data_IF_293137732188
#
_entry.id   IF_293137732188
#
_cell.length_a   1.000
_cell.length_b   1.000
_cell.length_c   1.000
_cell.angle_alpha   90.00
_cell.angle_beta   90.00
_cell.angle_gamma   90.00
#
_symmetry.space_group_name_H-M   'P 1'
#
loop_
_entity.id
_entity.type
_entity.pdbx_description
1 polymer ?
#
# COMPACT_ATOMS: atom_id res chain seq x y z
N UNK A 1 -5.49 17.74 5.33
CA UNK A 1 -5.56 16.08 5.57
C UNK A 1 -6.36 16.03 4.32
N UNK A 2 -5.90 15.87 2.71
CA UNK A 2 -7.28 15.60 2.30
C UNK A 2 -6.55 15.64 0.50
N UNK A 3 -5.25 15.05 0.65
CA UNK A 3 -5.01 15.28 -0.80
C UNK A 3 -4.18 14.01 -0.89
N UNK A 4 -3.88 12.95 -0.27
CA UNK A 4 -2.83 11.65 -1.21
C UNK A 4 -4.16 10.33 -1.53
N UNK A 5 -5.33 10.35 -1.39
CA UNK A 5 -6.51 9.39 -1.70
C UNK A 5 -6.77 9.65 -2.83
N UNK A 6 -7.12 11.48 -3.16
CA UNK A 6 -7.84 11.47 -4.19
C UNK A 6 -6.73 11.21 -5.56
N UNK A 7 -5.49 11.85 -5.30
CA UNK A 7 -4.02 11.76 -6.52
C UNK A 7 -4.02 10.32 -6.97
N UNK A 8 -4.57 8.98 -6.01
CA UNK A 8 -4.60 7.79 -6.76
C UNK A 8 -5.32 7.69 -7.84
N UNK A 9 -6.60 7.90 -7.34
CA UNK A 9 -7.68 7.36 -7.86
C UNK A 9 -7.99 8.60 -9.41
N UNK A 10 -7.04 9.45 -9.12
CA UNK A 10 -7.00 10.31 -10.37
C UNK A 10 -6.03 9.62 -11.95
N UNK A 11 -5.05 9.36 -11.22
CA UNK A 11 -3.68 8.72 -11.87
C UNK A 11 -4.33 7.19 -12.58
N UNK A 12 -5.48 6.78 -11.89
CA UNK A 12 -5.67 5.40 -12.51
C UNK A 12 -6.94 5.47 -13.74
N UNK A 13 -7.68 6.92 -13.73
CA UNK A 13 -8.75 7.35 -14.20
C UNK A 13 -8.02 8.31 -15.85
N UNK A 14 -7.31 8.52 -15.31
CA UNK A 14 -6.38 9.24 -16.81
C UNK A 14 -5.44 8.97 -17.19
N UNK A 15 -4.64 7.82 -16.48
CA UNK A 15 -3.54 7.32 -17.00
C UNK A 15 -3.86 6.70 -18.39
N UNK A 16 -4.91 6.01 -18.84
CA UNK A 16 -5.33 5.50 -19.82
C UNK A 16 -5.36 6.46 -21.34
N UNK A 17 -5.83 7.80 -20.81
CA UNK A 17 -6.05 8.62 -22.05
C UNK A 17 -4.70 9.67 -22.24
N UNK A 18 -3.69 9.61 -21.67
CA UNK A 18 -2.32 10.32 -22.01
C UNK A 18 -1.34 9.52 -22.13
N UNK A 19 -1.44 8.10 -22.39
CA UNK A 19 -0.16 7.39 -22.71
C UNK A 19 0.52 7.40 -23.53
N UNK A 20 -0.06 7.78 -24.60
CA UNK A 20 0.65 7.78 -26.18
C UNK A 20 1.14 9.27 -26.39
N UNK A 21 0.77 10.32 -25.92
CA UNK A 21 1.07 11.94 -25.77
C UNK A 21 2.42 11.96 -25.06
N UNK A 22 2.59 11.40 -24.20
CA UNK A 22 3.69 12.01 -22.98
C UNK A 22 4.67 10.82 -22.63
N UNK A 23 4.50 9.67 -23.49
CA UNK A 23 6.36 8.70 -23.05
C UNK A 23 5.71 8.12 -21.78
N UNK A 24 4.78 7.86 -20.87
CA UNK A 24 4.30 6.93 -19.73
C UNK A 24 5.42 5.77 -19.61
N UNK A 25 5.94 5.64 -18.43
CA UNK A 25 6.93 4.75 -17.38
C UNK A 25 6.39 3.30 -17.98
N UNK A 26 7.18 2.38 -18.66
CA UNK A 26 6.88 0.81 -19.23
C UNK A 26 5.90 0.26 -18.69
N UNK A 27 5.27 0.56 -17.46
CA UNK A 27 4.24 -0.06 -16.22
C UNK A 27 2.45 0.58 -16.59
N UNK A 28 2.71 1.51 -17.42
CA UNK A 28 1.46 2.14 -17.60
C UNK A 28 0.98 2.31 -19.22
N UNK A 29 2.21 1.26 -20.10
CA UNK A 29 2.06 0.97 -21.23
C UNK A 29 1.11 -0.28 -21.80
N UNK A 30 1.56 -1.17 -20.90
CA UNK A 30 1.52 -2.45 -20.34
C UNK A 30 0.14 -2.68 -20.59
N UNK A 31 -0.80 -1.28 -19.81
CA UNK A 31 -2.40 -1.23 -19.69
C UNK A 31 -2.92 -1.03 -20.86
N UNK A 32 -2.52 -0.54 -21.81
CA UNK A 32 -3.40 -0.20 -23.06
C UNK A 32 -3.05 -1.17 -23.99
N UNK A 33 -2.10 -2.12 -24.01
CA UNK A 33 -2.05 -3.31 -24.92
C UNK A 33 -3.56 -4.22 -24.89
N UNK A 34 -4.04 -4.40 -23.32
CA UNK A 34 -5.02 -5.59 -23.00
C UNK A 34 -6.57 -4.79 -22.90
N UNK A 35 -7.06 -4.06 -24.45
CA UNK A 35 -8.45 -3.96 -24.34
C UNK A 35 -9.01 -3.58 -23.34
N UNK A 36 -8.95 -2.03 -23.15
CA UNK A 36 -9.61 -1.57 -22.26
C UNK A 36 -11.37 -1.55 -22.86
N UNK A 37 -12.47 -1.57 -22.50
CA UNK A 37 -13.65 -1.37 -23.41
C UNK A 37 -14.18 -0.15 -22.48
N UNK A 38 -13.97 1.15 -23.54
CA UNK A 38 -14.28 2.13 -23.15
C UNK A 38 -15.20 2.56 -22.11
N UNK A 39 -14.96 3.78 -20.82
CA UNK A 39 -15.62 4.30 -20.05
C UNK A 39 -16.78 4.71 -19.77
N UNK A 40 -17.03 4.69 -21.60
CA UNK A 40 -18.69 4.56 -22.12
C UNK A 40 -20.05 4.01 -21.46
N UNK A 41 -19.66 2.91 -21.15
CA UNK A 41 -20.10 1.64 -20.07
C UNK A 41 -20.50 1.96 -18.93
N UNK A 42 -19.75 3.06 -17.86
CA UNK A 42 -20.04 3.02 -16.28
C UNK A 42 -21.03 4.09 -16.47
N UNK A 43 -21.35 5.12 -17.04
CA UNK A 43 -22.11 6.14 -17.15
C UNK A 43 -23.69 5.79 -17.67
N UNK A 44 -23.87 4.64 -17.93
CA UNK A 44 -25.37 4.14 -18.50
C UNK A 44 -26.49 4.29 -17.13
N UNK A 45 -27.28 5.20 -17.60
CA UNK A 45 -28.69 5.39 -17.18
C UNK A 45 -28.86 4.21 -15.81
N UNK A 46 -29.33 4.34 -14.94
CA UNK A 46 -29.80 3.46 -13.65
C UNK A 46 -31.69 3.92 -13.98
N UNK A 47 -31.83 2.37 -14.42
CA UNK A 47 -33.25 2.02 -14.10
C UNK A 47 -33.55 0.70 -14.49
N UNK A 48 -33.23 -0.25 -14.16
CA UNK A 48 -33.64 -1.40 -13.93
C UNK A 48 -33.79 -2.13 -13.11
N UNK A 49 -34.76 -3.30 -12.53
CA UNK A 49 -34.77 -3.50 -10.87
C UNK A 49 -33.86 -5.23 -11.44
N UNK A 50 -33.29 -5.58 -10.48
CA UNK A 50 -32.82 -6.25 -9.62
C UNK A 50 -33.84 -7.79 -9.52
N UNK A 51 -33.38 -8.64 -10.46
CA UNK A 51 -34.55 -9.79 -10.20
C UNK A 51 -33.62 -10.71 -8.87
N UNK A 52 -34.57 -10.88 -8.35
CA UNK A 52 -34.68 -11.70 -6.83
C UNK A 52 -33.73 -12.96 -7.08
N UNK A 53 -33.10 -13.73 -6.12
CA UNK A 53 -32.46 -14.74 -6.10
C UNK A 53 -33.01 -15.32 -5.45
N UNK A 54 -33.40 -16.53 -6.11
CA UNK A 54 -34.40 -17.83 -5.57
C UNK A 54 -33.05 -18.49 -4.48
N UNK A 55 -33.84 -18.55 -3.15
CA UNK A 55 -33.06 -19.75 -2.27
C UNK A 55 -33.49 -21.57 -2.72
N UNK A 56 -32.23 -21.74 -2.73
CA UNK A 56 -31.87 -23.18 -2.93
C UNK A 56 -30.94 -23.46 -1.46
N UNK A 57 -31.82 -23.83 -0.28
CA UNK A 57 -31.70 -24.71 0.82
C UNK A 57 -31.15 -25.89 0.32
N UNK A 58 -30.01 -25.69 1.31
CA UNK A 58 -28.97 -26.93 1.22
C UNK A 58 -28.36 -27.12 2.90
N UNK A 59 -28.58 -27.57 3.41
CA UNK A 59 -28.26 -28.04 4.89
C UNK A 59 -27.05 -28.78 4.64
N UNK A 60 -25.96 -27.89 5.28
CA UNK A 60 -24.98 -29.06 5.98
C UNK A 60 -24.79 -30.08 6.86
N UNK A 61 -25.17 -31.48 6.85
CA UNK A 61 -25.05 -32.61 7.65
C UNK A 61 -23.81 -32.56 8.32
N UNK A 62 -23.84 -32.47 9.73
CA UNK A 62 -22.89 -32.53 10.59
C UNK A 62 -22.21 -34.52 10.33
N UNK A 63 -20.98 -34.44 10.64
CA UNK A 63 -20.04 -35.50 10.83
C UNK A 63 -18.98 -35.30 11.85
N UNK A 64 -19.50 -35.70 12.93
CA UNK A 64 -18.88 -36.71 14.21
C UNK A 64 -17.36 -36.64 13.60
N UNK A 65 -16.34 -36.90 14.04
CA UNK A 65 -14.88 -37.17 13.86
C UNK A 65 -14.40 -37.41 15.27
N UNK A 66 -14.10 -38.39 15.80
CA UNK A 66 -13.69 -38.67 17.23
C UNK A 66 -12.04 -38.04 17.23
N UNK A 67 -11.77 -37.38 18.73
CA UNK A 67 -10.50 -36.98 19.01
C UNK A 67 -10.12 -38.14 19.28
N UNK A 68 -8.51 -37.86 18.80
CA UNK A 68 -7.26 -38.97 19.52
C UNK A 68 -6.77 -37.87 20.36
N UNK A 69 -6.39 -38.08 21.21
CA UNK A 69 -5.15 -37.06 22.38
C UNK A 69 -3.97 -37.56 21.89
N UNK A 70 -2.64 -37.16 21.16
CA UNK A 70 -1.14 -37.52 21.75
C UNK A 70 -0.56 -36.41 22.06
N UNK A 71 0.11 -35.83 23.31
CA UNK A 71 0.72 -35.18 24.24
C UNK A 71 1.29 -34.47 23.01
N UNK A 72 1.48 -33.38 23.53
CA UNK A 72 2.38 -32.46 22.94
C UNK A 72 3.32 -31.82 24.04
N UNK A 73 4.25 -31.37 23.57
CA UNK A 73 5.97 -30.81 24.64
C UNK A 73 5.69 -29.54 25.11
N UNK A 74 6.34 -29.63 26.69
CA UNK A 74 5.59 -28.54 27.60
C UNK A 74 5.85 -27.15 27.07
N UNK A 75 5.22 -26.53 27.96
CA UNK A 75 4.83 -24.81 28.04
C UNK A 75 6.06 -24.27 27.79
N UNK A 76 6.00 -23.47 27.07
CA UNK A 76 7.20 -22.39 26.53
C UNK A 76 6.72 -20.90 27.08
N UNK A 77 7.38 -21.00 28.39
CA UNK A 77 7.01 -19.50 29.07
C UNK A 77 6.81 -18.39 27.99
N UNK A 78 5.91 -17.90 28.39
CA UNK A 78 5.31 -16.33 27.78
C UNK A 78 6.57 -15.32 28.42
N UNK A 79 7.14 -14.27 27.54
CA UNK A 79 7.77 -13.20 27.98
C UNK A 79 6.88 -12.35 28.67
N UNK A 80 7.52 -11.80 29.59
CA UNK A 80 6.75 -10.79 30.48
C UNK A 80 5.95 -9.88 29.58
N UNK A 81 4.51 -9.12 30.26
CA UNK A 81 4.48 -8.18 29.20
C UNK A 81 4.75 -7.10 29.49
N UNK A 82 5.85 -6.38 28.66
CA UNK A 82 7.05 -5.00 28.78
C UNK A 82 5.61 -4.06 28.54
N UNK A 83 5.71 -2.75 29.79
CA UNK A 83 5.62 -1.73 29.80
C UNK A 83 4.98 -1.00 27.67
N UNK A 84 3.65 -0.61 27.59
CA UNK A 84 3.66 -0.25 26.58
C UNK A 84 4.55 1.23 26.08
N UNK A 85 4.80 1.93 27.02
CA UNK A 85 5.45 2.94 26.84
C UNK A 85 7.15 2.74 26.46
N UNK A 86 7.41 1.21 26.52
CA UNK A 86 9.21 1.05 26.23
C UNK A 86 9.46 0.76 24.80
N UNK A 87 7.70 0.18 24.35
CA UNK A 87 7.75 -0.02 22.76
C UNK A 87 8.13 1.30 22.22
N UNK A 88 7.47 2.46 22.07
CA UNK A 88 7.00 3.56 21.54
C UNK A 88 8.58 4.53 21.63
N UNK A 89 9.17 4.47 22.65
CA UNK A 89 10.45 4.44 22.35
C UNK A 89 11.35 4.31 21.89
N UNK A 90 11.15 2.57 21.72
CA UNK A 90 12.09 1.99 20.81
C UNK A 90 12.34 2.64 18.79
N UNK A 91 10.87 2.87 18.82
CA UNK A 91 10.38 3.14 17.57
C UNK A 91 10.82 4.68 16.84
N UNK A 92 10.85 5.05 18.26
CA UNK A 92 11.04 6.76 18.42
C UNK A 92 11.59 7.58 16.88
N UNK A 93 12.99 6.58 16.48
CA UNK A 93 14.21 7.18 15.88
C UNK A 93 14.49 6.28 14.55
N UNK A 94 13.30 5.81 14.42
CA UNK A 94 13.31 5.15 13.50
C UNK A 94 12.89 6.01 12.04
N UNK A 95 13.87 5.70 10.69
CA UNK A 95 13.68 6.36 9.79
C UNK A 95 13.64 5.10 9.18
N UNK A 96 12.91 5.61 8.01
CA UNK A 96 12.77 4.41 6.47
C UNK A 96 14.30 4.88 5.69
N UNK A 97 14.83 3.08 5.49
CA UNK A 97 16.07 2.98 4.82
C UNK A 97 16.03 2.99 3.82
N UNK A 98 17.23 2.56 2.78
CA UNK A 98 16.96 3.02 1.59
C UNK A 98 16.60 2.19 0.64
N UNK A 99 16.52 0.74 1.26
CA UNK A 99 15.46 -0.32 0.91
C UNK A 99 14.29 -0.14 0.22
N UNK A 100 13.80 0.31 1.56
CA UNK A 100 12.19 1.38 1.52
C UNK A 100 11.89 2.28 0.44
N UNK A 101 12.63 3.28 0.76
CA UNK A 101 13.03 4.51 -0.75
C UNK A 101 12.84 3.38 -1.87
N UNK A 102 13.74 2.83 -2.59
CA UNK A 102 13.99 2.19 -3.46
C UNK A 102 12.61 1.28 -3.95
N UNK A 103 11.95 1.01 -3.28
CA UNK A 103 10.47 0.44 -3.20
C UNK A 103 9.34 1.47 -3.71
N UNK A 104 9.27 2.62 -2.51
CA UNK A 104 8.23 3.64 -3.19
C UNK A 104 8.84 4.01 -4.86
N UNK A 105 10.58 4.66 -5.05
CA UNK A 105 10.96 5.01 -5.86
C UNK A 105 10.77 4.43 -7.44
N UNK A 106 10.72 2.99 -7.17
CA UNK A 106 10.29 1.88 -8.41
C UNK A 106 8.93 2.22 -8.70
N UNK A 107 8.39 2.57 -7.48
CA UNK A 107 6.51 2.78 -7.85
C UNK A 107 6.10 3.70 -8.44
N UNK A 108 6.55 5.08 -7.91
CA UNK A 108 6.29 6.11 -8.36
C UNK A 108 6.92 6.46 -9.78
N UNK A 109 8.24 5.95 -10.06
CA UNK A 109 8.77 6.43 -11.16
C UNK A 109 9.23 7.84 -11.14
N UNK A 110 10.49 8.02 -11.68
CA UNK A 110 10.99 9.55 -12.19
C UNK A 110 10.40 10.20 -13.15
N UNK A 111 10.53 11.77 -12.97
CA UNK A 111 10.40 12.59 -13.89
C UNK A 111 11.25 14.14 -13.39
N UNK A 112 11.96 14.29 -14.17
CA UNK A 112 12.90 15.41 -13.49
C UNK A 112 12.18 16.92 -14.11
N UNK A 113 11.08 16.47 -15.11
CA UNK A 113 10.26 17.95 -15.55
C UNK A 113 9.09 17.99 -15.17
N UNK A 114 8.83 18.86 -14.69
CA UNK A 114 7.18 19.11 -13.59
C UNK A 114 6.16 18.91 -15.43
N UNK A 115 5.16 18.01 -14.58
CA UNK A 115 4.00 17.56 -15.29
C UNK A 115 2.54 18.01 -14.73
N UNK A 116 1.79 18.35 -15.77
CA UNK A 116 0.31 18.44 -14.90
C UNK A 116 -0.49 17.23 -15.05
N UNK A 117 -0.96 17.17 -14.02
CA UNK A 117 -2.15 15.97 -14.05
C UNK A 117 -3.12 16.52 -13.21
N UNK A 118 -4.71 16.61 -13.86
CA UNK A 118 -5.49 17.06 -13.29
C UNK A 118 -5.65 18.40 -12.69
N UNK A 119 -5.00 19.18 -13.51
CA UNK A 119 -4.59 20.38 -12.58
C UNK A 119 -3.87 20.61 -11.47
N UNK A 120 -3.27 19.74 -10.98
CA UNK A 120 -2.28 19.64 -9.57
C UNK A 120 -0.68 19.14 -10.80
N UNK A 121 0.47 20.51 -10.65
CA UNK A 121 1.67 20.32 -10.69
C UNK A 121 2.07 19.01 -10.37
N UNK A 122 3.20 18.19 -10.86
CA UNK A 122 4.32 17.22 -9.97
C UNK A 122 5.05 16.98 -11.07
N UNK A 123 6.18 16.53 -9.78
CA UNK A 123 7.96 16.37 -10.37
C UNK A 123 7.94 15.06 -9.63
N UNK A 124 9.35 14.73 -9.93
CA UNK A 124 10.08 14.18 -9.22
C UNK A 124 9.83 12.45 -8.82
N UNK A 125 9.21 11.87 -7.73
CA UNK A 125 8.57 10.66 -7.58
C UNK A 125 7.16 11.18 -6.91
N UNK A 126 6.27 12.54 -7.64
CA UNK A 126 5.39 12.77 -7.73
C UNK A 126 5.03 13.85 -6.60
N UNK A 127 6.33 14.44 -6.07
CA UNK A 127 6.06 15.46 -5.41
C UNK A 127 5.10 16.79 -5.76
N UNK A 128 4.32 17.15 -5.14
CA UNK A 128 3.50 18.49 -5.40
C UNK A 128 3.30 19.82 -4.58
N UNK A 129 3.43 19.89 -3.56
CA UNK A 129 3.61 20.84 -2.67
C UNK A 129 4.40 21.91 -2.81
N UNK A 130 5.92 21.88 -4.31
CA UNK A 130 6.60 23.38 -4.59
C UNK A 130 6.42 22.84 -6.05
N UNK A 131 5.38 21.65 -6.66
CA UNK A 131 5.64 21.67 -8.48
C UNK A 131 5.01 22.73 -9.09
N UNK A 132 5.80 22.75 -10.00
CA UNK A 132 4.84 24.46 -10.98
C UNK A 132 5.23 24.23 -12.38
N UNK A 133 4.33 24.48 -12.93
CA UNK A 133 5.05 24.95 -14.77
C UNK A 133 6.33 25.40 -14.62
N UNK A 134 7.03 24.21 -15.91
CA UNK A 134 8.51 24.88 -16.03
C UNK A 134 9.33 24.13 -14.98
N UNK A 135 8.89 23.92 -14.11
CA UNK A 135 9.98 23.24 -13.06
C UNK A 135 10.79 22.16 -13.56
N UNK A 136 11.86 22.80 -13.48
CA UNK A 136 13.29 21.24 -13.85
C UNK A 136 13.87 21.38 -12.43
N UNK A 137 13.91 19.81 -12.14
CA UNK A 137 15.45 19.25 -10.86
C UNK A 137 16.17 17.86 -11.73
N UNK A 138 17.02 17.98 -10.60
CA UNK A 138 18.22 16.69 -11.02
C UNK A 138 17.77 15.59 -10.02
N UNK A 139 18.30 14.54 -10.15
CA UNK A 139 17.82 13.40 -9.56
C UNK A 139 18.20 13.37 -7.76
N UNK A 140 18.93 13.87 -7.59
CA UNK A 140 19.62 14.26 -6.10
C UNK A 140 18.31 15.16 -5.65
N UNK A 141 18.03 16.18 -6.30
CA UNK A 141 16.97 16.96 -5.81
C UNK A 141 15.25 15.60 -5.62
N UNK A 142 15.09 15.62 -6.64
CA UNK A 142 14.22 14.54 -6.98
C UNK A 142 13.80 13.51 -5.69
N UNK A 143 15.05 12.96 -5.65
CA UNK A 143 15.14 12.35 -3.78
C UNK A 143 15.09 12.53 -2.35
N UNK A 144 15.32 13.87 -2.61
CA UNK A 144 15.70 15.39 -1.56
C UNK A 144 14.11 15.21 -1.25
N UNK A 145 13.40 15.44 -2.47
CA UNK A 145 11.78 16.02 -2.47
C UNK A 145 10.92 14.49 -1.62
N UNK A 146 11.40 13.65 -2.37
CA UNK A 146 10.75 12.08 -1.59
C UNK A 146 10.92 11.95 -0.22
N UNK A 147 12.30 12.22 -0.01
CA UNK A 147 12.47 12.42 1.99
C UNK A 147 11.87 13.26 2.85
N UNK A 148 11.39 14.41 2.15
CA UNK A 148 10.37 15.29 2.92
C UNK A 148 9.16 14.53 2.79
N UNK A 149 8.39 14.17 1.30
CA UNK A 149 7.37 13.34 1.34
C UNK A 149 6.98 12.12 2.26
N UNK A 150 8.11 11.41 2.62
CA UNK A 150 7.74 10.33 3.44
C UNK A 150 7.14 10.47 4.58
N UNK A 151 7.35 11.70 5.39
CA UNK A 151 8.11 12.06 6.96
C UNK A 151 6.74 11.78 7.24
N UNK A 152 5.14 12.00 6.76
CA UNK A 152 4.04 12.09 6.85
C UNK A 152 3.86 10.73 7.60
N UNK A 153 4.25 9.56 6.40
CA UNK A 153 3.81 8.13 6.65
C UNK A 153 4.92 7.87 7.83
N UNK A 154 5.99 7.89 7.96
CA UNK A 154 7.08 7.53 8.97
C UNK A 154 5.96 7.63 10.34
N UNK A 155 5.83 8.99 10.44
CA UNK A 155 5.16 9.46 11.85
C UNK A 155 3.86 8.88 11.73
N UNK A 156 3.27 8.26 11.00
CA UNK A 156 2.09 8.09 10.58
C UNK A 156 2.82 6.26 11.57
N UNK A 157 3.59 5.75 10.90
CA UNK A 157 3.86 4.32 11.22
C UNK A 157 4.43 4.30 12.56
N UNK A 158 5.11 5.33 13.01
CA UNK A 158 5.45 5.44 14.53
C UNK A 158 4.41 5.87 15.07
N UNK A 159 3.48 6.38 15.22
CA UNK A 159 2.02 6.61 16.21
C UNK A 159 1.36 5.40 16.05
N UNK A 160 1.07 4.69 15.09
CA UNK A 160 0.97 3.19 15.33
C UNK A 160 1.09 1.98 15.48
N UNK A 161 2.37 1.89 15.52
CA UNK A 161 2.96 0.75 15.99
C UNK A 161 3.41 0.37 17.48
N UNK A 162 2.31 -0.21 18.07
CA UNK A 162 3.02 -0.54 19.57
C UNK A 162 3.72 -1.33 19.90
N UNK A 163 4.43 -1.59 19.00
CA UNK A 163 5.50 -2.84 19.42
C UNK A 163 6.90 -2.62 18.96
N UNK A 164 7.84 -3.05 19.70
CA UNK A 164 9.16 -2.68 18.54
C UNK A 164 9.20 -3.73 17.46
N UNK A 165 9.88 -3.07 16.74
CA UNK A 165 10.09 -3.62 15.27
C UNK A 165 11.73 -3.12 14.98
N UNK A 166 12.20 -3.58 13.59
CA UNK A 166 13.93 -3.67 13.02
C UNK A 166 13.63 -2.54 12.16
N UNK A 167 14.47 -1.73 11.57
CA UNK A 167 14.56 -1.10 10.37
C UNK A 167 13.65 -1.22 9.26
N UNK A 168 14.01 -2.50 8.59
CA UNK A 168 13.40 -3.27 7.53
C UNK A 168 12.10 -3.18 7.55
N UNK A 169 11.59 -3.86 8.60
CA UNK A 169 10.12 -3.96 9.33
C UNK A 169 9.26 -2.28 9.41
N UNK A 170 10.07 -1.59 10.02
CA UNK A 170 9.73 0.06 9.62
C UNK A 170 9.28 0.47 8.53
N UNK A 171 10.42 0.37 7.38
CA UNK A 171 10.75 0.74 6.14
C UNK A 171 9.49 0.17 5.23
N UNK A 172 9.22 -1.13 5.28
CA UNK A 172 8.25 -1.86 4.71
C UNK A 172 6.89 -1.15 4.90
N UNK A 173 6.93 -0.71 6.20
CA UNK A 173 5.49 -0.39 6.60
C UNK A 173 5.20 1.34 6.38
N UNK A 174 6.54 1.82 5.83
CA UNK A 174 5.87 3.13 5.94
C UNK A 174 6.27 3.46 4.07
N UNK A 175 6.71 2.33 3.27
CA UNK A 175 6.13 2.09 1.50
C UNK A 175 4.78 1.40 1.97
N UNK A 176 3.87 1.07 2.44
CA UNK A 176 3.17 1.12 2.75
C UNK A 176 1.92 1.84 2.95
N UNK A 177 2.60 2.39 3.61
CA UNK A 177 1.54 4.04 4.37
C UNK A 177 1.19 4.75 3.98
N UNK A 178 2.56 5.18 2.70
CA UNK A 178 2.90 6.08 1.71
C UNK A 178 1.83 5.84 0.68
N UNK A 179 1.46 4.64 0.08
CA UNK A 179 1.06 4.13 -0.65
C UNK A 179 -0.93 4.46 -0.14
N UNK A 180 -0.64 3.42 0.72
CA UNK A 180 -2.71 3.94 1.11
C UNK A 180 -2.65 5.09 2.21
N UNK A 181 -2.06 5.52 2.16
CA UNK A 181 -2.10 6.83 3.07
C UNK A 181 -1.78 6.43 4.73
N UNK A 182 -1.87 7.02 5.39
CA UNK A 182 -1.64 7.27 7.05
C UNK A 182 -2.79 6.68 7.71
N UNK A 183 -3.99 7.32 7.16
CA UNK A 183 -5.49 6.57 7.71
C UNK A 183 -5.89 4.93 6.87
N UNK A 184 -5.24 4.75 5.86
CA UNK A 184 -5.28 3.31 5.29
C UNK A 184 -4.58 2.58 5.91
N UNK A 185 -3.06 2.57 6.12
CA UNK A 185 -2.78 1.95 6.89
C UNK A 185 -2.49 1.64 8.44
N UNK A 186 -3.42 2.83 9.20
CA UNK A 186 -4.19 2.65 10.63
C UNK A 186 -5.51 1.44 10.45
N UNK A 187 -5.86 1.19 8.97
CA UNK A 187 -6.80 0.08 9.54
C UNK A 187 -6.47 -1.05 8.55
N UNK A 188 -5.15 -1.15 8.28
CA UNK A 188 -4.48 -2.12 7.38
C UNK A 188 -4.19 -3.57 8.33
N UNK A 189 -4.89 -4.71 7.97
CA UNK A 189 -4.04 -6.12 8.41
C UNK A 189 -2.60 -6.45 8.82
N UNK A 190 -1.96 -5.37 7.83
CA UNK A 190 -0.52 -5.53 8.47
C UNK A 190 -0.38 -4.94 9.73
N UNK A 191 -0.65 -3.72 9.89
CA UNK A 191 -0.81 -3.28 11.33
C UNK A 191 -1.29 -3.92 12.76
N UNK A 192 -2.45 -4.25 12.46
CA UNK A 192 -3.30 -5.22 13.13
C UNK A 192 -2.05 -6.04 13.59
N UNK A 193 -2.18 -7.22 12.73
CA UNK A 193 -0.72 -8.07 12.75
C UNK A 193 0.06 -7.36 13.56
N UNK A 194 1.19 -6.97 13.19
CA UNK A 194 2.49 -5.95 13.97
C UNK A 194 1.36 -5.67 15.25
N UNK A 195 1.00 -4.92 15.81
CA UNK A 195 0.92 -4.83 17.39
C UNK A 195 0.66 -5.95 18.02
N UNK A 196 0.13 -7.62 17.33
CA UNK A 196 -0.03 -8.47 18.36
C UNK A 196 1.12 -9.18 18.68
N UNK A 197 2.35 -8.61 17.53
CA UNK A 197 3.28 -9.52 17.74
C UNK A 197 3.40 -10.64 16.26
N UNK A 198 2.60 -10.54 15.99
CA UNK A 198 2.07 -11.82 15.13
C UNK A 198 3.38 -10.78 13.05
N UNK A 199 4.45 -11.51 13.33
CA UNK A 199 5.24 -10.79 12.63
C UNK A 199 5.36 -11.24 11.12
N UNK A 200 5.05 -12.92 11.21
CA UNK A 200 4.52 -13.64 9.86
C UNK A 200 3.43 -13.86 9.34
N UNK A 201 2.42 -13.50 9.93
CA UNK A 201 1.01 -12.96 9.25
C UNK A 201 0.90 -11.69 9.46
N UNK A 202 1.49 -10.78 9.68
CA UNK A 202 2.05 -9.74 9.13
C UNK A 202 2.81 -9.39 8.10
N UNK A 203 3.95 -9.90 7.76
CA UNK A 203 4.52 -10.35 6.09
C UNK A 203 3.52 -10.68 5.86
N UNK A 204 2.63 -11.63 5.09
CA UNK A 204 1.46 -12.63 4.56
C UNK A 204 0.52 -11.32 4.08
N UNK A 205 -0.02 -10.69 4.94
CA UNK A 205 -0.77 -9.26 5.28
C UNK A 205 -0.52 -8.29 4.16
N UNK A 206 0.86 -7.93 3.85
CA UNK A 206 0.90 -6.96 2.22
C UNK A 206 0.43 -7.31 1.63
N UNK A 207 0.34 -8.64 0.92
CA UNK A 207 -0.31 -9.18 -0.34
C UNK A 207 -1.75 -9.08 -0.41
N UNK A 208 -2.70 -8.67 0.84
CA UNK A 208 -3.83 -8.35 0.79
C UNK A 208 -4.35 -7.19 0.49
N UNK A 209 -3.37 -6.08 0.25
CA UNK A 209 -3.42 -4.80 0.05
C UNK A 209 -2.88 -4.58 -1.52
N UNK A 210 -3.28 -4.90 -2.78
CA UNK A 210 -2.76 -5.35 -4.39
C UNK A 210 -4.10 -4.97 -4.84
N UNK A 211 -5.18 -4.39 -4.64
CA UNK A 211 -6.42 -3.94 -5.28
C UNK A 211 -6.74 -2.24 -5.17
N UNK A 212 -7.24 -1.73 -6.40
CA UNK A 212 -7.79 -0.55 -6.56
C UNK A 212 -9.05 -1.07 -7.53
N UNK A 213 -10.05 -0.33 -7.04
CA UNK A 213 -11.80 -0.56 -7.63
C UNK A 213 -12.15 -2.04 -7.46
N UNK A 214 -11.65 -2.89 -6.25
CA UNK A 214 -11.77 -4.12 -6.37
C UNK A 214 -10.92 -4.84 -7.23
N UNK A 215 -10.59 -4.45 -7.87
CA UNK A 215 -9.31 -5.25 -9.15
C UNK A 215 -7.92 -5.28 -8.66
N UNK A 216 -7.58 -6.61 -8.65
CA UNK A 216 -6.30 -7.09 -8.10
C UNK A 216 -5.10 -6.36 -9.39
N UNK A 217 -4.04 -5.29 -9.46
CA UNK A 217 -3.55 -4.99 -9.77
C UNK A 217 -2.12 -5.28 -9.53
N UNK A 218 -1.41 -5.66 -11.03
CA UNK A 218 -0.09 -6.30 -11.21
C UNK A 218 1.26 -5.70 -10.19
N UNK A 219 1.03 -4.45 -10.63
CA UNK A 219 2.05 -3.29 -9.99
C UNK A 219 2.15 -2.97 -8.67
N UNK A 220 0.68 -3.74 -8.11
CA UNK A 220 0.51 -3.37 -6.66
C UNK A 220 0.83 -4.80 -6.52
N UNK A 221 0.60 -5.53 -6.91
CA UNK A 221 1.49 -6.98 -6.62
C UNK A 221 3.04 -6.83 -5.93
N UNK A 222 2.95 -6.39 -7.28
CA UNK A 222 4.89 -6.44 -7.37
C UNK A 222 5.50 -5.59 -6.10
N UNK A 223 4.71 -4.65 -5.78
CA UNK A 223 5.59 -3.53 -4.92
C UNK A 223 4.92 -4.41 -3.37
N UNK A 224 3.55 -4.47 -3.10
CA UNK A 224 3.49 -6.08 -1.80
C UNK A 224 5.07 -6.75 -1.74
N UNK A 225 5.00 -7.39 -2.75
CA UNK A 225 6.23 -8.56 -2.98
C UNK A 225 7.41 -7.97 -2.47
N UNK A 226 7.47 -7.03 -2.80
CA UNK A 226 8.85 -5.97 -2.33
C UNK A 226 8.45 -6.12 -0.94
N UNK A 227 7.88 -5.06 -0.38
CA UNK A 227 7.55 -4.63 0.44
C UNK A 227 7.42 -5.93 1.56
N UNK A 228 6.47 -7.13 1.73
CA UNK A 228 6.99 -8.38 2.41
C UNK A 228 8.45 -8.39 2.50
N UNK A 229 8.85 -8.60 1.12
CA UNK A 229 10.12 -9.74 1.18
C UNK A 229 11.52 -8.76 2.32
N UNK A 230 10.89 -7.35 2.33
CA UNK A 230 12.07 -6.42 2.78
C UNK A 230 11.85 -6.30 4.38
N UNK A 231 10.04 -6.38 4.63
CA UNK A 231 10.04 -7.34 6.12
C UNK A 231 10.36 -8.20 6.78
N UNK A 232 10.59 -9.16 6.13
CA UNK A 232 11.17 -10.37 6.95
C UNK A 232 12.79 -10.59 6.44
N UNK A 233 13.37 -9.63 6.21
CA UNK A 233 14.61 -9.55 7.04
C UNK A 233 15.01 -8.63 8.48
#
# INVERSE_FOLDING_TARGET
MRSTLIFWIIIFAFGALIGERYGLPGWATSLTDRGFETVEGLLGNGNEPIPAAEDDGAEPEAVEAEAEAEAGPAPQTSPPASDSQGSADANANLRINDAGLQIIKDSEGLRLEAYNLGGQWLIGYGHAATARAGMKITEAQAEALLREDVKDAEDGVRKAVTVPVNRNQFSAMVSLAYNLGVGGFGHSTVLAAVNKGDYNGAADAFLNHNKAGGKVLEHLTMRREKERALFLQ
#
